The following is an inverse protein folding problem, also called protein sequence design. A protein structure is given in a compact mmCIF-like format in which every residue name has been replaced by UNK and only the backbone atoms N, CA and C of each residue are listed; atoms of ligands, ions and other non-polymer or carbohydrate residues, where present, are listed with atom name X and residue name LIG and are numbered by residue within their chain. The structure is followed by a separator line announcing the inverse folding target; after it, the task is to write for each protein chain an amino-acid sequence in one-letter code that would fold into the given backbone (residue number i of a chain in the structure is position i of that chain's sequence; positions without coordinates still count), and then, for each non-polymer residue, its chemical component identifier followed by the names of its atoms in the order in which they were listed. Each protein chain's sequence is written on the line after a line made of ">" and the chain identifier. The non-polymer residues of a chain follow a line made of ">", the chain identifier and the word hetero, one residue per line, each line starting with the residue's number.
data_IF_763474298719
#
_entry.id   IF_763474298719
#
_cell.length_a   1.000
_cell.length_b   1.000
_cell.length_c   1.000
_cell.angle_alpha   90.00
_cell.angle_beta   90.00
_cell.angle_gamma   90.00
#
_symmetry.space_group_name_H-M   'P 1'
#
loop_
_entity.id
_entity.type
_entity.pdbx_description
1 polymer ?
#
# COMPACT_ATOMS: atom_id res chain seq x y z
N UNK A 1 -35.42 27.55 -21.11
CA UNK A 1 -33.80 27.76 -21.37
C UNK A 1 -32.32 27.74 -20.75
N UNK A 2 -32.88 28.85 -19.47
CA UNK A 2 -31.84 29.00 -18.72
C UNK A 2 -30.99 28.26 -17.50
N UNK A 3 -31.76 27.37 -17.02
CA UNK A 3 -31.20 26.71 -15.99
C UNK A 3 -30.15 25.76 -16.13
N UNK A 4 -30.30 24.94 -17.21
CA UNK A 4 -29.64 24.14 -17.97
C UNK A 4 -27.89 24.37 -18.08
N UNK A 5 -28.08 25.46 -18.65
CA UNK A 5 -26.52 26.48 -18.65
C UNK A 5 -25.97 26.74 -17.38
N UNK A 6 -26.77 26.80 -16.29
CA UNK A 6 -26.20 27.72 -15.10
C UNK A 6 -25.62 26.33 -14.30
N UNK A 7 -26.35 24.80 -14.22
CA UNK A 7 -25.64 23.77 -14.49
C UNK A 7 -24.61 23.10 -14.94
N UNK A 8 -24.63 23.55 -16.62
CA UNK A 8 -23.63 22.81 -17.19
C UNK A 8 -22.23 23.39 -16.85
N UNK A 9 -22.20 25.07 -16.34
CA UNK A 9 -20.74 25.72 -15.11
C UNK A 9 -20.61 25.47 -14.52
N UNK A 10 -21.86 25.03 -13.44
CA UNK A 10 -21.32 24.47 -12.37
C UNK A 10 -20.81 23.09 -12.09
N UNK A 11 -20.74 21.88 -13.10
CA UNK A 11 -20.11 21.02 -13.51
C UNK A 11 -18.72 21.30 -13.94
N UNK A 12 -18.42 22.25 -15.09
CA UNK A 12 -17.13 22.18 -15.31
C UNK A 12 -16.38 22.88 -14.02
N UNK A 13 -16.68 23.60 -13.86
CA UNK A 13 -15.97 24.18 -12.20
C UNK A 13 -16.03 22.99 -11.11
N UNK A 14 -16.56 22.26 -11.25
CA UNK A 14 -15.87 21.11 -10.13
C UNK A 14 -14.91 20.01 -10.85
N UNK A 15 -15.38 19.73 -11.86
CA UNK A 15 -14.28 19.07 -13.05
C UNK A 15 -12.60 19.60 -12.79
N UNK A 16 -12.45 21.16 -13.27
CA UNK A 16 -11.56 21.64 -12.94
C UNK A 16 -10.82 21.49 -11.30
N UNK A 17 -11.80 21.84 -10.25
CA UNK A 17 -11.23 21.61 -8.82
C UNK A 17 -10.71 20.40 -8.39
N UNK A 18 -11.18 19.00 -9.25
CA UNK A 18 -10.25 17.78 -8.83
C UNK A 18 -9.10 17.66 -9.24
N UNK A 19 -8.81 18.38 -10.73
CA UNK A 19 -7.62 18.40 -11.57
C UNK A 19 -6.35 19.14 -10.48
N UNK A 20 -7.11 20.35 -10.09
CA UNK A 20 -5.94 21.32 -9.47
C UNK A 20 -5.15 20.95 -8.25
N UNK A 21 -6.29 19.90 -7.65
CA UNK A 21 -6.08 19.45 -6.55
C UNK A 21 -4.55 17.92 -6.50
N UNK A 22 -4.44 17.57 -7.66
CA UNK A 22 -4.06 16.70 -7.76
C UNK A 22 -2.56 17.04 -8.54
N UNK A 23 -2.24 18.59 -9.10
CA UNK A 23 -1.20 19.38 -9.55
C UNK A 23 -0.11 20.32 -7.96
N UNK A 24 -0.95 19.84 -6.73
CA UNK A 24 -1.04 20.80 -5.37
C UNK A 24 -0.86 20.22 -4.61
N UNK A 25 0.19 18.67 -4.95
CA UNK A 25 -0.12 17.46 -4.80
C UNK A 25 1.51 17.49 -3.51
N UNK A 26 1.45 16.61 -2.61
CA UNK A 26 2.35 16.59 -1.41
C UNK A 26 4.00 16.53 -2.40
N UNK A 27 4.09 16.81 -3.15
CA UNK A 27 5.29 16.88 -4.15
C UNK A 27 5.29 18.22 -5.32
N UNK A 28 4.63 19.01 -4.82
CA UNK A 28 4.65 20.35 -5.56
C UNK A 28 6.16 20.59 -5.21
N UNK A 29 6.59 21.52 -6.41
CA UNK A 29 8.52 22.08 -6.05
C UNK A 29 9.66 21.02 -5.78
N UNK A 30 9.25 19.86 -6.03
CA UNK A 30 9.94 18.56 -5.79
C UNK A 30 10.40 18.00 -6.59
N UNK A 31 11.54 17.82 -7.10
CA UNK A 31 12.56 17.38 -8.52
C UNK A 31 11.97 15.64 -8.76
N UNK A 32 11.85 15.48 -9.90
CA UNK A 32 12.01 13.36 -9.94
C UNK A 32 12.86 13.20 -9.14
N UNK A 33 14.48 13.98 -9.41
CA UNK A 33 15.40 13.29 -9.01
C UNK A 33 15.35 13.24 -7.27
N UNK A 34 14.41 14.05 -6.81
CA UNK A 34 14.23 13.51 -5.06
C UNK A 34 13.29 12.50 -4.85
N UNK A 35 12.76 12.40 -5.73
CA UNK A 35 11.67 11.35 -5.57
C UNK A 35 11.95 9.75 -5.75
N UNK A 36 13.09 9.88 -6.15
CA UNK A 36 13.77 8.36 -6.21
C UNK A 36 14.01 7.79 -4.76
N UNK A 37 14.10 6.89 -4.25
CA UNK A 37 14.28 5.80 -3.23
C UNK A 37 15.67 6.11 -3.82
N UNK A 38 16.58 5.79 -2.29
CA UNK A 38 17.84 5.73 -2.42
C UNK A 38 17.86 4.05 -2.85
N UNK A 39 19.36 3.87 -2.90
CA UNK A 39 19.77 2.09 -3.19
C UNK A 39 18.88 0.95 -1.57
N UNK A 40 19.36 1.77 -0.55
CA UNK A 40 19.07 1.33 0.52
C UNK A 40 17.49 1.10 1.04
N UNK A 41 16.48 2.25 0.70
CA UNK A 41 15.72 2.35 0.76
C UNK A 41 14.49 1.39 -0.48
N UNK A 42 15.12 1.18 -1.87
CA UNK A 42 14.57 0.50 -2.56
C UNK A 42 14.67 -0.95 -2.10
N UNK A 43 15.74 -1.25 -1.46
CA UNK A 43 16.28 -2.66 -0.85
C UNK A 43 15.49 -3.14 0.35
N UNK A 44 15.43 -2.14 1.43
CA UNK A 44 14.08 -2.32 2.42
C UNK A 44 12.34 -2.64 2.36
N UNK A 45 12.21 -1.55 0.92
CA UNK A 45 11.19 -2.03 0.72
C UNK A 45 11.07 -3.52 -0.04
N UNK A 46 11.61 -3.74 -0.66
CA UNK A 46 11.77 -5.26 -1.63
C UNK A 46 11.36 -6.21 -0.06
N UNK A 47 12.37 -5.77 0.86
CA UNK A 47 12.66 -6.94 2.30
C UNK A 47 11.63 -7.28 2.84
N UNK A 48 10.85 -5.90 2.79
CA UNK A 48 9.26 -5.76 3.51
C UNK A 48 8.35 -6.88 2.89
N UNK A 49 8.46 -6.52 1.77
CA UNK A 49 7.42 -7.40 0.95
C UNK A 49 8.01 -8.49 0.71
N UNK A 50 9.31 -8.88 0.98
CA UNK A 50 9.72 -10.64 0.73
C UNK A 50 9.32 -11.03 1.41
N UNK A 51 9.46 -10.40 2.56
CA UNK A 51 8.89 -11.30 4.28
C UNK A 51 7.82 -11.48 4.04
N UNK A 52 6.93 -10.24 3.66
CA UNK A 52 5.33 -10.72 4.12
C UNK A 52 5.13 -10.89 2.98
N UNK A 53 5.19 -11.58 1.43
CA UNK A 53 4.34 -12.03 0.44
C UNK A 53 4.77 -13.48 0.39
N UNK A 54 6.18 -13.26 0.44
CA UNK A 54 7.19 -14.14 0.39
C UNK A 54 7.70 -15.64 1.22
N UNK A 55 6.52 -15.61 2.00
CA UNK A 55 7.21 -16.63 2.89
C UNK A 55 6.43 -17.82 2.49
N UNK A 56 7.22 -18.66 1.67
CA UNK A 56 7.15 -20.12 1.86
C UNK A 56 6.58 -20.60 2.80
N UNK A 57 5.64 -21.29 2.74
CA UNK A 57 5.08 -21.80 4.30
C UNK A 57 5.62 -22.36 5.11
N UNK A 58 5.43 -22.84 6.38
CA UNK A 58 6.91 -23.66 6.97
C UNK A 58 5.84 -24.89 6.99
N UNK A 59 6.14 -25.66 6.44
CA UNK A 59 6.36 -27.07 6.16
C UNK A 59 5.26 -27.69 7.16
N UNK A 60 4.03 -28.07 7.50
CA UNK A 60 3.30 -28.23 8.58
C UNK A 60 3.50 -29.53 8.90
N UNK A 61 4.92 -29.95 10.59
CA UNK A 61 4.62 -31.33 10.67
C UNK A 61 3.02 -31.80 11.40
N UNK A 62 3.35 -33.12 10.99
CA UNK A 62 2.01 -34.54 11.75
C UNK A 62 1.86 -33.87 12.62
N UNK A 63 0.56 -34.10 13.18
CA UNK A 63 -0.12 -33.33 14.02
C UNK A 63 -0.49 -34.71 15.20
N UNK A 64 0.39 -34.16 16.57
CA UNK A 64 -0.13 -35.08 17.84
C UNK A 64 -0.99 -35.07 18.38
N UNK A 65 -1.72 -35.59 19.44
CA UNK A 65 -2.87 -34.74 20.13
C UNK A 65 -2.39 -33.99 21.16
N UNK A 66 -1.85 -33.11 21.54
CA UNK A 66 -1.09 -31.55 22.07
C UNK A 66 -2.42 -30.53 22.05
N UNK A 67 -2.80 -30.04 23.67
CA UNK A 67 -3.70 -28.61 22.95
C UNK A 67 -3.04 -27.66 22.23
N UNK A 68 -1.73 -27.41 22.86
CA UNK A 68 -1.00 -26.32 22.78
C UNK A 68 -0.38 -26.61 20.83
N UNK A 69 0.06 -27.52 20.94
CA UNK A 69 -0.13 -27.86 18.90
C UNK A 69 -1.64 -27.29 18.26
N UNK A 70 -2.39 -28.00 18.75
CA UNK A 70 -3.82 -27.57 18.06
C UNK A 70 -3.83 -25.94 17.99
N UNK A 71 -3.60 -25.24 19.31
CA UNK A 71 -3.38 -23.82 19.42
C UNK A 71 -2.66 -23.20 18.23
N UNK A 72 -1.24 -23.76 18.20
CA UNK A 72 -0.24 -23.09 17.46
C UNK A 72 -0.14 -23.54 15.94
N UNK A 73 -1.09 -24.46 15.67
CA UNK A 73 -1.19 -25.28 14.02
C UNK A 73 -2.84 -24.23 13.66
N UNK A 74 -4.15 -23.69 14.38
CA UNK A 74 -4.65 -22.71 14.03
C UNK A 74 -4.36 -21.19 13.69
N UNK A 75 -3.18 -21.12 15.06
CA UNK A 75 -2.00 -19.72 14.64
C UNK A 75 -1.65 -19.63 13.31
N UNK A 76 -1.24 -20.94 13.05
CA UNK A 76 -0.51 -21.05 11.43
C UNK A 76 -1.20 -20.74 10.72
N UNK A 77 -2.86 -21.53 10.31
CA UNK A 77 -3.92 -21.29 9.68
C UNK A 77 -4.29 -20.31 9.72
N UNK A 78 -4.50 -19.54 10.72
CA UNK A 78 -4.54 -17.96 10.31
C UNK A 78 -3.97 -16.93 9.89
N UNK A 79 -2.58 -16.89 9.97
CA UNK A 79 -1.39 -16.62 9.47
C UNK A 79 -1.15 -16.87 8.08
N UNK A 80 -1.36 -17.94 7.50
CA UNK A 80 -1.36 -18.40 6.09
C UNK A 80 -2.82 -17.97 5.21
N UNK A 81 -4.14 -17.88 6.04
CA UNK A 81 -4.82 -17.20 5.32
C UNK A 81 -4.61 -15.50 5.31
N UNK A 82 -4.28 -15.09 6.14
CA UNK A 82 -3.86 -13.68 6.20
C UNK A 82 -2.50 -13.40 5.04
N UNK A 83 -1.96 -15.00 5.01
CA UNK A 83 -0.77 -14.24 4.06
C UNK A 83 -0.98 -14.59 2.05
N UNK A 84 -2.37 -15.30 2.26
CA UNK A 84 -3.06 -16.08 1.04
C UNK A 84 -3.86 -14.47 0.65
N UNK A 85 -4.45 -13.64 1.48
CA UNK A 85 -5.15 -12.60 1.83
C UNK A 85 -4.66 -11.22 0.50
N UNK A 86 -3.07 -11.10 1.53
CA UNK A 86 -2.32 -10.60 1.56
C UNK A 86 -1.18 -10.39 -0.12
N UNK A 87 -1.33 -11.80 -0.46
CA UNK A 87 -0.26 -12.48 -1.71
C UNK A 87 -1.71 -12.04 -2.89
N UNK A 88 -2.54 -11.08 -3.30
CA UNK A 88 -3.51 -10.86 -4.17
C UNK A 88 -2.74 -9.09 -4.19
N UNK A 89 -3.13 -8.07 -5.50
CA UNK A 89 -2.69 -7.32 -6.04
C UNK A 89 -4.00 -6.32 -4.65
N UNK A 90 -5.02 -6.35 -4.59
CA UNK A 90 -5.71 -6.00 -3.47
C UNK A 90 -4.65 -5.83 -2.47
N UNK A 91 -4.90 -6.91 -1.87
CA UNK A 91 -4.03 -6.80 -0.08
C UNK A 91 -2.26 -6.46 0.09
N UNK A 92 -1.56 -6.07 -1.23
CA UNK A 92 -0.76 -5.28 -1.42
C UNK A 92 -1.26 -4.42 -1.59
N UNK A 93 -1.84 -3.15 -2.25
CA UNK A 93 -1.88 -1.85 -1.88
C UNK A 93 -2.57 -1.99 -0.69
N UNK A 94 -3.35 -2.32 0.10
CA UNK A 94 -3.90 -2.32 1.36
C UNK A 94 -3.23 -2.34 2.10
N UNK A 95 -1.73 -3.28 1.72
CA UNK A 95 -0.80 -2.92 2.74
C UNK A 95 0.48 -1.91 2.87
N UNK A 96 0.34 -1.36 1.54
CA UNK A 96 1.00 0.05 1.16
C UNK A 96 0.31 1.18 1.86
N UNK A 97 -1.32 1.30 1.88
CA UNK A 97 -1.90 2.09 2.46
C UNK A 97 -1.75 2.05 4.03
N UNK A 98 -1.90 1.10 4.47
CA UNK A 98 -1.83 0.60 5.75
C UNK A 98 -0.62 1.56 6.86
N UNK A 99 0.82 1.16 5.79
CA UNK A 99 2.17 1.43 5.52
C UNK A 99 2.15 2.79 5.73
N UNK A 100 1.43 4.02 4.73
CA UNK A 100 1.09 5.06 4.49
C UNK A 100 0.80 5.64 5.86
N UNK A 101 0.02 5.58 6.50
CA UNK A 101 -1.67 5.76 7.71
C UNK A 101 -0.18 5.30 8.81
N UNK A 102 0.46 4.69 9.17
CA UNK A 102 1.53 4.31 9.88
C UNK A 102 2.27 5.07 10.10
N UNK A 103 2.96 5.89 9.04
CA UNK A 103 3.88 7.15 8.66
C UNK A 103 3.54 8.05 9.01
N UNK A 104 2.45 8.31 8.86
CA UNK A 104 1.92 9.66 9.49
C UNK A 104 1.14 9.51 11.11
N UNK A 105 0.96 8.44 11.52
CA UNK A 105 0.99 8.37 12.58
C UNK A 105 2.08 8.59 13.64
N UNK A 106 3.17 8.12 13.34
CA UNK A 106 4.87 8.13 13.68
C UNK A 106 5.07 9.44 13.67
N UNK A 107 4.24 10.37 12.77
CA UNK A 107 5.20 12.07 12.79
C UNK A 107 5.79 12.02 11.51
N UNK A 108 6.14 11.11 10.62
CA UNK A 108 6.34 11.29 9.74
C UNK A 108 6.31 12.42 8.92
N UNK A 109 6.76 13.23 7.48
CA UNK A 109 6.67 14.28 7.33
C UNK A 109 5.71 13.85 5.87
N UNK A 110 4.63 14.79 5.18
CA UNK A 110 4.17 14.27 4.09
C UNK A 110 4.75 13.56 3.25
N UNK A 111 5.79 14.16 2.57
CA UNK A 111 6.86 14.17 1.43
C UNK A 111 7.31 12.92 1.35
N UNK A 112 7.80 12.53 2.68
CA UNK A 112 8.77 11.31 2.98
C UNK A 112 7.43 9.92 3.03
N UNK A 113 6.22 10.18 3.53
CA UNK A 113 5.19 9.19 3.84
C UNK A 113 4.21 9.04 2.52
N UNK A 114 4.33 9.64 1.41
CA UNK A 114 4.06 10.23 0.13
C UNK A 114 4.85 9.14 -0.88
N UNK A 115 5.95 9.43 -0.83
CA UNK A 115 7.65 8.97 -1.97
C UNK A 115 7.35 7.30 -0.95
N UNK A 116 7.21 6.74 0.02
CA UNK A 116 7.37 5.60 0.39
C UNK A 116 6.44 5.24 -0.07
N UNK A 117 4.97 5.51 -0.16
CA UNK A 117 3.66 4.95 -0.31
C UNK A 117 3.50 4.50 -1.98
N UNK A 118 3.74 5.69 -2.65
CA UNK A 118 4.09 5.56 -4.44
C UNK A 118 4.86 4.01 -4.68
N UNK A 119 6.18 3.79 -3.95
CA UNK A 119 7.22 2.62 -3.92
C UNK A 119 7.10 1.23 -3.75
N UNK A 120 5.63 1.81 -2.52
CA UNK A 120 5.33 0.32 -2.66
C UNK A 120 4.26 -0.21 -3.60
N UNK A 121 3.41 0.83 -3.83
CA UNK A 121 2.37 0.67 -4.60
C UNK A 121 3.17 0.53 -6.41
N UNK A 122 4.00 0.96 -6.85
CA UNK A 122 4.95 0.31 -7.66
C UNK A 122 5.32 -0.76 -7.52
N UNK A 123 5.83 -1.19 -6.18
CA UNK A 123 6.16 -2.34 -6.20
C UNK A 123 4.85 -4.06 -6.21
N UNK A 124 3.68 -3.10 -5.92
CA UNK A 124 2.47 -4.02 -6.44
C UNK A 124 2.42 -4.31 -7.46
N UNK A 125 2.33 -3.25 -8.17
CA UNK A 125 2.00 -3.02 -9.49
C UNK A 125 3.23 -3.86 -10.15
N UNK A 126 4.56 -4.03 -9.79
CA UNK A 126 5.15 -5.12 -10.94
C UNK A 126 5.34 -6.18 -10.46
N UNK A 127 4.66 -6.60 -9.39
CA UNK A 127 4.67 -7.78 -8.99
C UNK A 127 3.34 -8.48 -8.86
N UNK A 128 2.30 -8.05 -9.52
CA UNK A 128 0.99 -8.46 -9.76
C UNK A 128 0.15 -8.09 -10.81
N UNK A 129 1.31 -7.12 -11.85
CA UNK A 129 0.52 -6.95 -13.40
C UNK A 129 1.41 -8.03 -14.25
#
# INVERSE_FOLDING_TARGET
>A
MKLSQIAALLLLFLSLSTAYAADRGVFKNKSHKQHTLTKWEAKKIKTEFKNRFNSTGATGQKLNANPWEAKRARQHKKSQQALRLSNTWGGCREYAYKQRGQCYAGGGDAYTCERYYDARVGHCNVTFN
#
